data_IF_901524675383
#
_entry.id   IF_901524675383
#
_cell.length_a   1.000
_cell.length_b   1.000
_cell.length_c   1.000
_cell.angle_alpha   90.00
_cell.angle_beta   90.00
_cell.angle_gamma   90.00
#
_symmetry.space_group_name_H-M   'P 1'
#
loop_
_entity.id
_entity.type
_entity.pdbx_description
1 polymer ?
#
# COMPACT_ATOMS: atom_id res chain seq x y z
N UNK A 1 -2.93 23.49 12.22
CA UNK A 1 -2.10 23.60 11.16
C UNK A 1 -0.71 23.28 11.43
N UNK A 2 0.03 22.15 10.60
CA UNK A 2 0.76 21.70 11.38
C UNK A 2 1.93 21.69 10.21
N UNK A 3 3.36 21.80 10.52
CA UNK A 3 4.18 21.74 9.23
C UNK A 3 4.36 20.37 8.68
N UNK A 4 4.84 20.13 7.18
CA UNK A 4 5.36 19.06 6.81
C UNK A 4 5.96 18.16 7.30
N UNK A 5 7.08 18.91 8.34
CA UNK A 5 8.08 18.26 9.22
C UNK A 5 7.07 17.46 9.77
N UNK A 6 6.00 18.16 10.79
CA UNK A 6 5.31 17.55 11.98
C UNK A 6 4.38 16.35 11.39
N UNK A 7 4.09 16.64 9.98
CA UNK A 7 3.29 15.91 9.37
C UNK A 7 4.01 14.67 9.31
N UNK A 8 5.29 14.28 8.89
CA UNK A 8 5.93 13.43 8.71
C UNK A 8 5.97 12.97 10.50
N UNK A 9 6.48 13.20 10.64
CA UNK A 9 6.60 12.81 12.35
C UNK A 9 5.71 11.70 13.04
N UNK A 10 3.94 12.20 12.22
CA UNK A 10 3.12 11.46 12.66
C UNK A 10 3.55 9.76 12.26
N UNK A 11 4.16 9.59 11.59
CA UNK A 11 4.40 8.51 10.68
C UNK A 11 5.19 7.80 11.66
N UNK A 12 4.53 6.84 12.44
CA UNK A 12 5.36 5.63 12.99
C UNK A 12 5.88 4.47 12.20
N UNK A 13 6.95 3.68 12.97
CA UNK A 13 7.61 2.31 12.33
C UNK A 13 6.33 1.57 12.50
N UNK A 14 6.45 0.95 11.15
CA UNK A 14 5.16 -0.13 10.73
C UNK A 14 3.43 0.44 10.35
N UNK A 15 3.73 1.82 10.39
CA UNK A 15 2.39 2.68 9.83
C UNK A 15 2.18 1.81 8.85
N UNK A 16 0.37 1.94 8.62
CA UNK A 16 -0.05 1.97 7.33
C UNK A 16 -0.72 3.26 6.90
N UNK A 17 -0.28 3.45 5.94
CA UNK A 17 -0.39 4.87 4.60
C UNK A 17 -1.21 4.52 4.00
N UNK A 18 -2.24 5.31 3.87
CA UNK A 18 -3.45 5.20 2.55
C UNK A 18 -3.33 6.62 1.80
N UNK A 19 -3.26 6.32 0.47
CA UNK A 19 -3.39 7.56 -0.37
C UNK A 19 -4.38 7.30 -1.59
N UNK A 20 -5.56 8.16 -1.41
CA UNK A 20 -6.65 7.82 -2.03
C UNK A 20 -6.35 8.75 -3.30
N UNK A 21 -5.66 8.61 -4.44
CA UNK A 21 -5.24 8.91 -5.67
C UNK A 21 -4.96 8.48 -6.38
N UNK A 22 -5.62 8.65 -7.78
CA UNK A 22 -5.22 7.78 -9.44
C UNK A 22 -4.17 8.41 -9.72
N UNK A 23 -3.13 7.28 -10.47
CA UNK A 23 -2.29 7.66 -11.57
C UNK A 23 -1.15 8.64 -10.83
N UNK A 24 -0.79 9.48 -11.95
CA UNK A 24 -0.41 10.64 -12.19
C UNK A 24 -0.75 12.03 -11.23
N UNK A 25 -2.01 11.98 -10.74
CA UNK A 25 -2.56 13.63 -10.27
C UNK A 25 -2.72 12.87 -8.76
N UNK A 26 -2.47 14.08 -7.52
CA UNK A 26 -2.84 13.96 -6.21
C UNK A 26 -1.90 13.28 -5.30
N UNK A 27 -1.40 12.90 -5.78
CA UNK A 27 -0.07 11.90 -4.63
C UNK A 27 0.81 13.66 -3.53
N UNK A 28 0.56 13.42 -2.30
CA UNK A 28 0.81 14.70 -1.59
C UNK A 28 2.56 14.93 -1.78
N UNK A 29 3.32 14.92 -2.48
CA UNK A 29 4.59 14.91 -2.97
C UNK A 29 5.35 15.71 -1.78
N UNK A 30 5.15 16.64 -1.17
CA UNK A 30 6.00 17.39 0.13
C UNK A 30 5.88 16.66 1.07
N UNK A 31 5.07 15.87 1.38
CA UNK A 31 4.84 14.61 2.32
C UNK A 31 5.55 13.55 2.51
N UNK A 32 5.52 13.55 0.95
CA UNK A 32 6.38 11.58 0.82
C UNK A 32 7.71 12.31 0.82
N UNK A 33 8.03 13.47 0.34
CA UNK A 33 9.62 13.47 0.64
C UNK A 33 9.99 14.25 2.00
N UNK A 34 9.28 14.37 2.77
CA UNK A 34 9.67 14.86 4.17
C UNK A 34 9.82 13.47 4.59
N UNK A 35 8.98 12.07 4.63
CA UNK A 35 9.24 10.84 4.86
C UNK A 35 10.58 10.24 4.21
N UNK A 36 10.77 10.46 3.30
CA UNK A 36 11.91 9.64 2.77
C UNK A 36 13.07 10.67 3.44
N UNK A 37 13.36 11.80 3.50
CA UNK A 37 14.07 12.42 4.01
C UNK A 37 14.03 12.28 5.65
N UNK A 38 13.13 12.17 6.46
CA UNK A 38 13.38 12.26 7.97
C UNK A 38 14.17 10.80 7.78
N UNK A 39 13.51 9.50 6.52
CA UNK A 39 13.98 8.13 6.92
C UNK A 39 15.57 7.97 6.69
N UNK A 40 15.81 8.85 5.60
CA UNK A 40 17.39 8.71 5.14
C UNK A 40 18.14 9.32 6.50
N UNK A 41 17.93 10.30 6.98
CA UNK A 41 18.95 10.76 7.88
C UNK A 41 18.33 9.93 9.39
N UNK A 42 17.83 9.63 9.84
CA UNK A 42 17.42 8.82 11.48
C UNK A 42 16.97 7.62 11.04
N UNK A 43 16.96 6.94 9.86
CA UNK A 43 16.19 5.55 9.70
C UNK A 43 14.80 5.04 10.20
N UNK A 44 13.77 5.99 10.41
CA UNK A 44 12.98 6.28 10.81
C UNK A 44 11.54 6.80 9.99
N UNK A 45 10.47 6.67 10.18
CA UNK A 45 9.89 5.56 10.23
C UNK A 45 10.33 3.99 9.48
N UNK A 46 10.51 2.66 9.71
CA UNK A 46 10.41 1.72 9.34
C UNK A 46 9.25 0.94 8.88
N UNK A 47 9.56 0.03 8.03
CA UNK A 47 8.50 -1.03 7.70
C UNK A 47 7.38 -0.55 7.49
N UNK A 48 6.60 0.30 7.00
CA UNK A 48 5.48 0.55 6.20
C UNK A 48 4.83 0.27 5.39
N UNK A 49 3.94 -0.33 5.15
CA UNK A 49 2.67 -0.78 4.62
C UNK A 49 1.62 0.00 4.01
N UNK A 50 1.92 0.69 2.47
CA UNK A 50 1.49 1.09 1.40
C UNK A 50 0.49 0.91 1.24
N UNK A 51 -1.22 1.81 1.33
CA UNK A 51 -1.88 0.86 0.04
C UNK A 51 -2.79 1.88 -0.22
N UNK A 52 -2.86 1.59 -1.66
CA UNK A 52 -3.50 2.89 -3.36
C UNK A 52 -4.23 1.61 -4.54
N UNK A 53 -4.61 2.71 -4.87
CA UNK A 53 -5.55 2.50 -5.66
C UNK A 53 -4.48 1.97 -7.18
N UNK A 54 -4.07 3.39 -7.68
CA UNK A 54 -2.82 2.94 -8.70
C UNK A 54 -1.80 3.33 -8.18
N UNK A 55 -0.33 3.48 -8.74
CA UNK A 55 0.68 3.74 -8.80
C UNK A 55 0.91 5.51 -9.28
N UNK A 56 1.46 5.93 -8.06
CA UNK A 56 1.14 7.63 -7.79
C UNK A 56 2.48 7.74 -8.27
N UNK A 57 2.78 9.18 -9.17
CA UNK A 57 3.72 9.44 -9.55
C UNK A 57 4.34 9.87 -11.30
N UNK A 58 5.35 10.18 -10.95
CA UNK A 58 5.97 11.48 -12.22
C UNK A 58 7.35 10.23 -13.33
N UNK A 59 6.74 9.19 -13.44
CA UNK A 59 7.64 8.06 -14.58
C UNK A 59 8.88 7.89 -13.97
N UNK A 60 9.28 8.12 -12.59
CA UNK A 60 10.60 7.69 -12.28
C UNK A 60 11.49 9.07 -12.23
N UNK A 61 10.81 9.99 -12.61
CA UNK A 61 11.72 11.46 -12.40
C UNK A 61 12.12 11.22 -10.97
N UNK A 62 14.08 11.80 -11.28
CA UNK A 62 14.32 12.46 -9.85
C UNK A 62 13.68 13.40 -9.60
N UNK A 63 14.23 14.15 -8.29
CA UNK A 63 13.47 15.35 -7.79
C UNK A 63 15.02 16.41 -8.62
N UNK A 64 15.27 17.33 -8.50
CA UNK A 64 16.32 18.49 -9.23
C UNK A 64 17.25 18.40 -8.55
N UNK A 65 17.53 17.54 -7.19
CA UNK A 65 18.69 17.65 -6.28
C UNK A 65 19.36 16.31 -7.17
N UNK A 66 19.08 15.41 -7.83
CA UNK A 66 18.80 13.82 -8.36
C UNK A 66 18.83 13.21 -6.95
N UNK A 67 18.45 13.31 -6.02
CA UNK A 67 19.03 12.68 -4.85
C UNK A 67 17.61 11.75 -4.54
N UNK A 68 16.54 12.07 -4.46
CA UNK A 68 15.01 11.78 -4.30
C UNK A 68 14.26 11.03 -5.38
N UNK A 69 13.42 10.53 -5.11
CA UNK A 69 12.19 10.36 -6.16
C UNK A 69 10.68 10.96 -6.10
N UNK A 70 10.36 11.07 -7.13
CA UNK A 70 9.31 11.65 -6.94
C UNK A 70 8.34 10.66 -6.65
N UNK A 71 6.99 11.11 -6.96
CA UNK A 71 6.06 10.26 -6.56
C UNK A 71 5.86 9.21 -5.38
N UNK A 72 5.13 8.48 -5.22
CA UNK A 72 5.54 6.81 -3.90
C UNK A 72 6.78 6.58 -3.90
N UNK A 73 7.70 6.68 -5.26
CA UNK A 73 8.65 6.25 -5.37
C UNK A 73 9.74 6.66 -4.43
N UNK A 74 9.34 8.29 -3.67
CA UNK A 74 10.02 7.91 -2.32
C UNK A 74 10.01 7.13 -1.15
N UNK A 75 9.01 6.37 -0.96
CA UNK A 75 8.78 5.75 -0.10
C UNK A 75 9.27 4.20 -0.38
N UNK A 76 10.29 4.12 -1.41
CA UNK A 76 10.73 2.82 -1.97
C UNK A 76 12.05 2.73 -1.75
N UNK A 77 12.54 2.63 -0.10
CA UNK A 77 13.87 2.63 0.15
C UNK A 77 14.06 1.18 0.96
N UNK A 78 14.34 0.40 0.81
CA UNK A 78 15.08 -0.98 1.98
C UNK A 78 14.69 -0.55 3.48
N UNK A 79 13.88 -1.12 3.93
CA UNK A 79 13.42 -0.76 5.28
C UNK A 79 12.53 0.29 5.37
N UNK A 80 12.52 0.89 4.60
CA UNK A 80 11.37 2.31 4.72
C UNK A 80 9.93 1.65 4.63
N UNK A 81 9.71 0.71 3.13
CA UNK A 81 8.62 0.37 2.56
C UNK A 81 8.72 -1.16 3.20
N UNK A 82 8.19 -2.24 3.45
CA UNK A 82 7.73 -3.49 4.02
C UNK A 82 6.62 -4.08 3.16
N UNK A 83 5.51 -3.11 2.70
CA UNK A 83 4.38 -3.82 2.17
C UNK A 83 3.69 -3.01 1.45
N UNK A 84 3.09 -3.71 0.01
CA UNK A 84 2.40 -2.22 -0.79
C UNK A 84 1.15 -3.35 -1.18
N UNK A 85 0.11 -2.82 -0.87
CA UNK A 85 -1.01 -3.04 -1.16
C UNK A 85 -1.83 -2.25 -2.06
N UNK A 86 -2.06 -2.89 -3.71
CA UNK A 86 -2.12 -1.53 -4.53
C UNK A 86 -3.59 -2.60 -5.41
N UNK A 87 -3.90 -1.39 -6.60
CA UNK A 87 -4.58 -2.06 -7.89
C UNK A 87 -3.74 -1.58 -8.88
N UNK A 88 -2.91 -1.06 -9.21
CA UNK A 88 -1.84 -1.17 -10.06
C UNK A 88 -0.86 -0.29 -9.73
N UNK A 89 0.57 -0.74 -10.01
CA UNK A 89 1.94 -0.04 -9.14
C UNK A 89 2.34 -0.10 -10.56
N UNK A 90 2.21 -0.21 -11.71
CA UNK A 90 3.40 -0.39 -13.21
C UNK A 90 3.92 1.08 -13.33
N UNK A 91 2.74 2.58 -12.66
CA UNK A 91 4.01 3.40 -12.65
C UNK A 91 4.79 3.89 -11.76
N UNK A 92 5.02 3.18 -10.57
CA UNK A 92 6.34 3.56 -9.94
C UNK A 92 7.34 2.28 -9.62
N UNK A 93 8.20 2.80 -10.77
CA UNK A 93 9.13 1.55 -10.80
C UNK A 93 10.24 1.04 -9.88
N UNK A 94 10.27 1.91 -8.93
CA UNK A 94 10.81 1.32 -7.34
C UNK A 94 10.11 0.73 -6.82
N UNK A 95 9.33 0.86 -6.60
CA UNK A 95 8.33 0.38 -5.95
C UNK A 95 8.04 -1.41 -6.73
N UNK A 96 7.92 -1.26 -7.81
CA UNK A 96 7.49 -1.98 -8.78
C UNK A 96 9.14 -3.22 -8.87
N UNK A 97 10.31 -2.98 -9.04
CA UNK A 97 11.57 -3.71 -8.70
C UNK A 97 11.69 -4.33 -7.50
N UNK A 98 11.31 -3.22 -5.93
CA UNK A 98 11.17 -4.09 -4.74
C UNK A 98 10.37 -5.14 -4.63
N UNK A 99 9.18 -5.24 -5.70
CA UNK A 99 8.07 -6.04 -5.84
C UNK A 99 8.78 -7.61 -5.95
N UNK A 100 9.25 -7.17 -7.41
CA UNK A 100 10.17 -8.06 -8.61
C UNK A 100 11.16 -8.99 -7.68
N UNK A 101 11.75 -7.92 -7.13
CA UNK A 101 13.14 -7.99 -5.99
C UNK A 101 12.80 -9.23 -4.85
N UNK A 102 11.47 -9.32 -4.49
CA UNK A 102 10.99 -10.11 -3.40
C UNK A 102 11.46 -9.24 -2.14
N UNK A 103 12.08 -7.74 -1.80
CA UNK A 103 12.08 -7.14 -1.09
C UNK A 103 10.71 -7.08 0.13
N UNK A 104 9.79 -6.35 -0.71
CA UNK A 104 8.38 -6.06 0.53
C UNK A 104 7.43 -7.34 -0.11
N UNK A 105 6.60 -7.31 0.69
CA UNK A 105 5.20 -7.95 0.67
C UNK A 105 4.43 -6.79 -0.04
N UNK A 106 3.71 -7.47 -1.08
CA UNK A 106 2.86 -7.16 -2.38
C UNK A 106 1.59 -8.30 -3.00
N UNK A 107 0.26 -7.05 -2.41
CA UNK A 107 -0.87 -7.73 -2.96
C UNK A 107 -1.61 -6.90 -3.77
N UNK A 108 -2.15 -7.78 -5.24
CA UNK A 108 -2.70 -6.83 -6.21
C UNK A 108 -3.72 -6.70 -5.86
N UNK A 109 -5.07 -6.17 -5.70
CA UNK A 109 -6.48 -6.16 -5.58
C UNK A 109 -6.89 -4.99 -6.60
N UNK A 110 -7.87 -4.84 -7.04
CA UNK A 110 -8.91 -4.20 -8.20
C UNK A 110 -9.10 -2.72 -7.52
N UNK A 111 -9.25 -1.89 -8.31
CA UNK A 111 -8.70 -0.54 -8.11
C UNK A 111 -10.30 -0.19 -7.33
N UNK A 112 -11.25 -0.51 -7.83
CA UNK A 112 -12.71 0.03 -7.18
C UNK A 112 -13.04 -0.88 -6.05
N UNK A 113 -11.96 -2.30 -5.62
CA UNK A 113 -12.28 -2.68 -4.10
C UNK A 113 -11.40 -2.02 -3.31
N UNK A 114 -10.34 -1.49 -3.66
CA UNK A 114 -9.53 -0.54 -3.04
C UNK A 114 -10.06 0.75 -2.62
N UNK A 115 -11.12 1.34 -3.74
CA UNK A 115 -11.64 2.20 -3.48
C UNK A 115 -12.43 2.28 -2.50
N UNK A 116 -13.76 0.84 -2.26
CA UNK A 116 -14.44 0.76 -1.32
C UNK A 116 -14.15 0.51 0.16
N UNK A 117 -12.53 -0.32 -0.42
CA UNK A 117 -11.87 -0.32 1.77
C UNK A 117 -12.23 0.94 2.03
N UNK A 118 -11.46 2.24 1.89
CA UNK A 118 -11.25 3.26 2.34
C UNK A 118 -12.61 3.90 2.87
N UNK A 119 -13.74 3.64 1.73
CA UNK A 119 -15.28 3.98 2.56
C UNK A 119 -15.47 3.48 3.71
N UNK A 120 -15.41 2.00 3.46
CA UNK A 120 -16.01 1.65 4.59
C UNK A 120 -14.85 1.47 5.82
N UNK A 121 -13.45 1.55 5.92
CA UNK A 121 -12.88 2.33 6.98
C UNK A 121 -13.02 3.45 7.58
N UNK A 122 -13.40 4.26 6.78
CA UNK A 122 -13.90 5.75 7.30
C UNK A 122 -15.57 5.75 7.91
N UNK A 123 -16.32 4.71 7.74
CA UNK A 123 -17.52 4.20 8.49
C UNK A 123 -16.70 3.68 9.66
N UNK A 124 -16.01 3.06 9.98
CA UNK A 124 -15.37 2.48 11.08
C UNK A 124 -15.86 0.62 10.93
N UNK A 125 -15.97 0.33 9.37
CA UNK A 125 -16.66 -1.14 9.68
C UNK A 125 -14.83 -1.81 9.47
N UNK A 126 -14.98 -3.18 9.87
CA UNK A 126 -14.03 -4.35 10.25
C UNK A 126 -13.47 -4.44 8.70
N UNK A 127 -14.09 -4.27 7.56
CA UNK A 127 -13.68 -4.61 5.98
C UNK A 127 -14.48 -4.27 4.71
N UNK A 128 -14.01 -4.97 3.58
CA UNK A 128 -15.53 -4.66 3.02
C UNK A 128 -15.66 -6.30 2.41
N UNK A 129 -16.75 -6.08 2.10
CA UNK A 129 -17.31 -7.57 2.04
C UNK A 129 -18.03 -7.64 0.55
N UNK A 130 -17.23 -8.52 -0.48
CA UNK A 130 -17.34 -8.19 -2.01
C UNK A 130 -17.89 -9.33 -2.62
N UNK A 131 -18.21 -9.70 -3.11
CA UNK A 131 -18.18 -11.13 -4.45
C UNK A 131 -16.86 -10.81 -5.49
N UNK A 132 -16.54 -9.71 -5.35
CA UNK A 132 -15.71 -9.09 -6.67
C UNK A 132 -14.29 -10.08 -6.18
N UNK A 133 -13.45 -10.76 -7.72
CA UNK A 133 -12.39 -11.45 -7.40
C UNK A 133 -12.08 -12.74 -6.67
N UNK A 134 -13.98 -13.44 -6.66
CA UNK A 134 -13.89 -14.29 -6.37
C UNK A 134 -13.75 -15.48 -7.95
N UNK A 135 -12.92 -16.33 -8.19
CA UNK A 135 -12.71 -17.56 -8.89
C UNK A 135 -11.60 -16.71 -9.85
N UNK A 136 -10.67 -15.64 -8.97
CA UNK A 136 -9.36 -15.28 -9.71
C UNK A 136 -8.37 -15.33 -8.66
N UNK A 137 -7.13 -14.75 -9.16
CA UNK A 137 -5.94 -15.10 -8.67
C UNK A 137 -5.96 -14.14 -6.94
N UNK A 138 -7.29 -13.26 -6.95
CA UNK A 138 -7.53 -13.01 -5.78
C UNK A 138 -7.87 -13.98 -5.12
N UNK A 139 -8.50 -14.99 -5.02
CA UNK A 139 -9.61 -15.52 -4.18
C UNK A 139 -8.14 -16.25 -3.55
N UNK A 140 -8.70 -16.29 -1.94
CA UNK A 140 -7.72 -16.74 -1.57
C UNK A 140 -7.25 -18.44 -1.30
N UNK A 141 -8.69 -18.91 -2.05
CA UNK A 141 -8.45 -20.53 -2.40
C UNK A 141 -7.41 -20.95 -3.26
N UNK A 142 -6.94 -19.69 -4.19
CA UNK A 142 -5.81 -19.96 -4.66
C UNK A 142 -4.46 -19.28 -4.87
N UNK A 143 -4.09 -17.82 -5.46
CA UNK A 143 -3.47 -16.61 -4.78
C UNK A 143 -3.43 -16.13 -3.52
N UNK A 144 -4.52 -15.49 -3.45
CA UNK A 144 -5.16 -14.32 -2.01
C UNK A 144 -4.35 -13.55 -2.94
N UNK A 145 -4.51 -12.61 -3.91
CA UNK A 145 -4.06 -11.59 -4.41
C UNK A 145 -2.24 -11.42 -4.03
N UNK A 146 -1.59 -12.07 -3.62
CA UNK A 146 -0.04 -12.38 -3.07
C UNK A 146 0.55 -12.50 -4.89
N UNK A 147 1.50 -11.68 -4.86
CA UNK A 147 1.98 -11.32 -6.09
C UNK A 147 3.88 -11.62 -6.57
N UNK A 148 4.09 -12.17 -5.76
CA UNK A 148 5.92 -12.41 -5.47
C UNK A 148 5.59 -13.30 -4.58
N UNK A 149 7.01 -14.20 -4.60
CA UNK A 149 7.39 -15.12 -3.55
C UNK A 149 7.59 -14.87 -2.19
N UNK A 150 8.31 -13.88 -2.24
CA UNK A 150 7.93 -13.40 -0.56
C UNK A 150 6.46 -13.53 0.43
N UNK A 151 5.61 -12.42 -0.55
CA UNK A 151 4.40 -12.47 -0.33
C UNK A 151 3.62 -13.99 0.22
N UNK A 152 4.16 -14.89 -0.60
CA UNK A 152 3.35 -15.86 -0.93
C UNK A 152 4.18 -17.45 0.69
N UNK A 153 5.52 -16.91 0.40
CA UNK A 153 6.11 -17.54 2.06
C UNK A 153 5.86 -16.94 2.95
N UNK A 154 5.69 -15.42 3.65
CA UNK A 154 5.90 -14.72 4.68
C UNK A 154 4.34 -14.00 5.15
N UNK A 155 3.68 -13.54 3.70
CA UNK A 155 2.30 -12.64 3.89
C UNK A 155 1.09 -13.20 4.33
N UNK A 156 0.62 -12.72 5.37
CA UNK A 156 -0.76 -13.00 5.77
C UNK A 156 -1.80 -12.35 4.71
N UNK A 157 -2.32 -13.05 4.49
CA UNK A 157 -3.36 -12.21 3.27
C UNK A 157 -4.24 -11.66 3.69
N UNK A 158 -4.51 -10.64 3.19
CA UNK A 158 -5.44 -9.56 3.82
C UNK A 158 -7.12 -9.72 3.25
N UNK A 159 -7.47 -11.17 2.31
CA UNK A 159 -8.27 -11.54 1.98
C UNK A 159 -9.14 -13.05 2.50
N UNK A 160 -10.15 -12.98 3.26
CA UNK A 160 -10.78 -13.80 3.76
C UNK A 160 -12.27 -14.74 2.80
N UNK A 161 -12.28 -16.01 2.99
CA UNK A 161 -13.50 -16.45 2.42
C UNK A 161 -14.53 -16.12 3.99
N UNK A 162 -15.95 -15.97 3.68
CA UNK A 162 -16.88 -15.54 4.60
C UNK A 162 -17.68 -16.79 3.84
N UNK A 163 -17.80 -18.10 4.82
CA UNK A 163 -19.52 -18.95 4.42
C UNK A 163 -20.20 -18.64 5.37
N UNK A 164 -21.47 -17.59 4.87
CA UNK A 164 -22.39 -17.89 5.48
C UNK A 164 -23.45 -18.45 4.72
N UNK A 165 -24.53 -19.15 5.21
CA UNK A 165 -25.52 -19.45 4.67
C UNK A 165 -25.78 -18.89 3.64
N UNK A 166 -25.95 -19.18 1.90
CA UNK A 166 -25.75 -18.38 0.74
C UNK A 166 -24.60 -18.21 -0.25
N UNK A 167 -24.18 -17.24 -0.87
CA UNK A 167 -23.08 -17.13 -1.65
C UNK A 167 -22.22 -16.63 -0.81
N UNK A 168 -21.08 -17.50 -1.25
CA UNK A 168 -19.64 -17.09 -1.22
C UNK A 168 -19.51 -15.41 -1.29
N UNK A 169 -18.46 -14.94 -0.48
CA UNK A 169 -18.02 -13.52 -0.41
C UNK A 169 -16.51 -13.75 0.28
N UNK A 170 -16.16 -12.46 -0.25
CA UNK A 170 -14.78 -12.37 0.05
C UNK A 170 -14.91 -11.50 1.21
N UNK A 171 -14.03 -11.49 2.17
CA UNK A 171 -13.80 -10.57 3.15
C UNK A 171 -12.36 -9.54 2.72
N UNK A 172 -12.16 -8.93 3.05
CA UNK A 172 -10.74 -7.72 2.98
C UNK A 172 -11.05 -7.05 4.18
N UNK A 173 -9.67 -8.02 4.83
CA UNK A 173 -9.66 -6.98 6.50
C UNK A 173 -7.68 -6.71 6.34
N UNK A 174 -7.49 -5.67 5.88
CA UNK A 174 -6.54 -5.16 6.34
C UNK A 174 -6.38 -4.93 7.73
N UNK A 175 -4.91 -5.96 8.06
CA UNK A 175 -5.03 -5.80 9.78
C UNK A 175 -4.40 -5.02 10.25
N UNK A 176 -5.08 -3.87 10.54
CA UNK A 176 -4.80 -2.58 10.74
C UNK A 176 -4.24 -2.66 12.34
N UNK A 177 -3.75 -2.46 12.82
CA UNK A 177 -3.22 -2.36 14.36
C UNK A 177 -4.22 -0.98 14.40
N UNK A 178 -5.15 -0.43 15.09
CA UNK A 178 -5.57 0.63 15.68
C UNK A 178 -4.77 0.95 16.55
N UNK A 179 -4.10 2.04 16.08
CA UNK A 179 -3.01 2.54 17.36
C UNK A 179 -4.31 3.51 18.14
N UNK A 180 -4.61 3.26 19.30
CA UNK A 180 -5.46 3.76 20.43
C UNK A 180 -4.97 4.87 20.70
#
# INVERSE_FOLDING_TARGET
>A
IITVKEAAELVQDGAVIGSAVQGMTGWPEEIGLAIENRFMETGHPSGITHIHEAGQRDFGRMSEDGKTCRGECALAHDGLLSCSIHGHVGCSFKVTKQIVDNKILAYNIPLGVVGQIWREMGRGFPGLLTKVGLGTFMDPRYDGAMVNEKTKKEGKGPLKILRQRGPLRLSLWPDIKRTS
#
